data_IF_595653943181
#
_entry.id   IF_595653943181
#
_cell.length_a   1.000
_cell.length_b   1.000
_cell.length_c   1.000
_cell.angle_alpha   90.00
_cell.angle_beta   90.00
_cell.angle_gamma   90.00
#
_symmetry.space_group_name_H-M   'P 1'
#
loop_
_entity.id
_entity.type
_entity.pdbx_description
1 polymer ?
#
# COMPACT_ATOMS: atom_id res chain seq x y z
N UNK A 1 -9.20 33.75 36.03
CA UNK A 1 -8.30 32.46 36.71
C UNK A 1 -8.85 31.77 35.73
N UNK A 2 -8.05 30.82 35.24
CA UNK A 2 -8.40 29.34 34.19
C UNK A 2 -9.41 28.31 34.99
N UNK A 3 -10.53 27.78 34.06
CA UNK A 3 -11.08 26.62 34.37
C UNK A 3 -10.59 25.73 33.41
N UNK A 4 -9.68 24.91 33.81
CA UNK A 4 -9.04 23.67 33.55
C UNK A 4 -9.89 22.89 32.94
N UNK A 5 -10.63 22.36 32.05
CA UNK A 5 -11.45 20.71 32.40
C UNK A 5 -11.57 20.56 30.56
N UNK A 6 -10.20 19.94 29.95
CA UNK A 6 -11.29 18.56 29.65
C UNK A 6 -9.84 17.67 28.51
N UNK A 7 -9.56 16.60 29.55
CA UNK A 7 -8.68 15.22 29.79
C UNK A 7 -9.85 14.59 28.50
N UNK A 8 -9.77 14.65 27.15
CA UNK A 8 -10.51 13.08 26.37
C UNK A 8 -9.29 12.59 25.84
N UNK A 9 -9.21 11.11 27.03
CA UNK A 9 -8.59 10.34 26.60
C UNK A 9 -9.28 9.97 25.10
N UNK A 10 -8.60 9.37 24.05
CA UNK A 10 -8.87 8.60 23.29
C UNK A 10 -7.37 8.33 22.33
N UNK A 11 -6.53 7.51 23.11
CA UNK A 11 -6.67 5.95 23.08
C UNK A 11 -6.40 5.31 21.54
N UNK A 12 -5.01 4.96 21.12
CA UNK A 12 -4.37 4.12 20.07
C UNK A 12 -4.40 4.52 18.87
N UNK A 13 -3.03 5.02 18.62
CA UNK A 13 -2.35 4.93 17.65
C UNK A 13 -0.81 4.30 18.23
N UNK A 14 -1.01 3.19 18.57
CA UNK A 14 0.47 2.48 18.84
C UNK A 14 0.46 1.55 17.58
N UNK A 15 0.85 1.99 16.38
CA UNK A 15 1.07 1.55 15.27
C UNK A 15 2.35 0.12 15.77
N UNK A 16 1.83 -1.21 16.29
CA UNK A 16 2.31 -1.66 16.77
C UNK A 16 3.14 -2.28 14.86
N UNK A 17 4.04 -1.56 14.79
CA UNK A 17 4.99 -2.36 13.83
C UNK A 17 5.68 -3.68 14.17
N UNK A 18 5.13 -4.52 14.41
CA UNK A 18 5.56 -5.69 14.55
C UNK A 18 6.37 -5.97 13.16
N UNK A 19 7.46 -5.42 13.17
CA UNK A 19 8.64 -6.24 12.02
C UNK A 19 9.23 -7.26 13.15
N UNK A 20 8.49 -7.92 12.41
CA UNK A 20 8.85 -9.55 12.61
C UNK A 20 10.14 -9.77 11.81
N UNK A 21 11.18 -9.71 12.66
CA UNK A 21 12.57 -9.38 12.33
C UNK A 21 12.76 -10.93 11.26
N UNK A 22 12.11 -11.88 11.62
CA UNK A 22 12.39 -13.09 11.14
C UNK A 22 11.26 -13.74 9.96
N UNK A 23 10.38 -13.22 9.57
CA UNK A 23 9.90 -13.60 8.76
C UNK A 23 10.00 -13.79 7.01
N UNK A 24 10.64 -14.90 6.75
CA UNK A 24 10.49 -14.86 5.81
C UNK A 24 9.94 -14.96 4.34
N UNK A 25 10.00 -14.09 3.67
CA UNK A 25 9.01 -13.09 2.60
C UNK A 25 8.78 -14.96 1.66
N UNK A 26 7.47 -15.12 0.94
CA UNK A 26 7.69 -16.15 0.24
C UNK A 26 8.68 -15.53 -1.00
N UNK A 27 8.54 -16.62 -2.11
CA UNK A 27 9.12 -16.38 -2.65
C UNK A 27 8.25 -15.46 -4.15
N UNK A 28 7.02 -15.66 -4.18
CA UNK A 28 6.14 -15.01 -4.77
C UNK A 28 5.99 -13.66 -4.48
N UNK A 29 6.19 -13.36 -2.83
CA UNK A 29 6.23 -12.25 -2.84
C UNK A 29 7.32 -11.24 -3.20
N UNK A 30 8.39 -11.94 -2.76
CA UNK A 30 9.88 -11.30 -3.07
C UNK A 30 9.74 -10.61 -4.63
N UNK A 31 8.87 -11.78 -5.41
CA UNK A 31 8.61 -11.18 -7.25
C UNK A 31 7.92 -10.07 -6.94
N UNK A 32 6.94 -10.30 -6.65
CA UNK A 32 5.91 -8.92 -7.00
C UNK A 32 6.74 -7.91 -6.23
N UNK A 33 7.72 -7.79 -4.80
CA UNK A 33 8.07 -6.23 -4.64
C UNK A 33 9.31 -6.20 -5.70
N UNK A 34 9.88 -7.12 -6.29
CA UNK A 34 10.82 -6.75 -7.50
C UNK A 34 9.91 -6.28 -8.74
N UNK A 35 8.56 -6.60 -9.11
CA UNK A 35 8.41 -6.11 -10.75
C UNK A 35 7.53 -4.80 -9.90
N UNK A 36 7.58 -4.55 -8.36
CA UNK A 36 6.55 -3.46 -8.13
C UNK A 36 7.48 -1.68 -8.27
N UNK A 37 9.31 -2.33 -7.81
CA UNK A 37 10.30 -1.60 -7.82
C UNK A 37 10.33 -0.38 -9.39
N UNK A 38 9.70 -1.03 -10.54
CA UNK A 38 9.86 -0.80 -12.10
C UNK A 38 8.50 0.14 -12.32
N UNK A 39 7.12 0.22 -11.29
CA UNK A 39 6.26 0.65 -11.98
C UNK A 39 5.76 2.18 -12.15
N UNK A 40 6.76 2.78 -11.13
CA UNK A 40 7.02 3.84 -11.80
C UNK A 40 7.39 4.39 -13.49
N UNK A 41 7.95 3.28 -14.36
CA UNK A 41 8.06 3.65 -15.10
C UNK A 41 7.46 2.67 -17.02
N UNK A 42 6.19 1.94 -16.60
CA UNK A 42 5.23 1.37 -16.93
C UNK A 42 4.13 2.12 -17.17
N UNK A 43 3.00 1.63 -18.70
CA UNK A 43 1.98 2.13 -18.65
C UNK A 43 0.89 2.10 -17.44
N UNK A 44 -0.16 2.79 -17.13
CA UNK A 44 -1.27 2.72 -16.67
C UNK A 44 -1.65 1.47 -16.37
N UNK A 45 -1.99 0.75 -17.96
CA UNK A 45 -2.73 -0.28 -18.28
C UNK A 45 -2.21 -1.43 -17.62
N UNK A 46 -0.75 -1.39 -17.41
CA UNK A 46 0.52 -2.54 -16.97
C UNK A 46 0.38 -2.27 -14.75
N UNK A 47 -0.06 -1.26 -14.84
CA UNK A 47 -0.12 -1.04 -13.39
C UNK A 47 -1.22 -1.56 -13.00
N UNK A 48 -2.25 -1.31 -13.64
CA UNK A 48 -3.54 -2.01 -12.76
C UNK A 48 -3.52 -3.44 -13.47
N UNK A 49 -2.82 -4.09 -14.48
CA UNK A 49 -2.61 -5.81 -14.39
C UNK A 49 -1.95 -5.92 -13.34
N UNK A 50 -1.18 -5.59 -12.84
CA UNK A 50 -0.22 -5.79 -11.62
C UNK A 50 -0.93 -5.85 -10.91
N UNK A 51 -1.86 -4.67 -10.30
CA UNK A 51 -2.51 -4.44 -9.07
C UNK A 51 -3.78 -6.01 -8.91
N UNK A 52 -4.84 -5.93 -10.06
CA UNK A 52 -5.00 -7.08 -10.12
C UNK A 52 -4.33 -8.58 -9.85
N UNK A 53 -3.58 -8.83 -10.36
CA UNK A 53 -2.12 -9.75 -10.24
C UNK A 53 -2.33 -10.20 -8.36
N UNK A 54 -1.24 -9.07 -8.21
CA UNK A 54 -1.25 -9.06 -6.35
C UNK A 54 -2.37 -9.38 -5.85
N UNK A 55 -4.03 -8.32 -5.79
CA UNK A 55 -5.01 -9.02 -5.30
C UNK A 55 -5.44 -10.18 -5.48
N UNK A 56 -5.54 -10.66 -7.04
CA UNK A 56 -5.84 -12.27 -7.35
C UNK A 56 -4.69 -13.48 -6.22
N UNK A 57 -3.43 -13.11 -6.02
CA UNK A 57 -2.68 -13.54 -5.36
C UNK A 57 -3.54 -13.68 -3.59
N UNK A 58 -3.60 -12.09 -3.14
CA UNK A 58 -3.91 -12.46 -1.76
C UNK A 58 -5.15 -12.85 -1.31
N UNK A 59 -5.92 -12.41 -2.54
CA UNK A 59 -7.57 -13.07 -2.47
C UNK A 59 -7.12 -14.70 -2.26
N UNK A 60 -5.97 -15.81 -3.10
CA UNK A 60 -6.22 -16.86 -3.14
C UNK A 60 -5.46 -17.03 -1.77
N UNK A 61 -4.58 -16.48 -1.31
CA UNK A 61 -3.18 -16.70 -0.37
C UNK A 61 -3.44 -15.85 0.89
N UNK A 62 -4.73 -15.84 1.64
CA UNK A 62 -5.22 -14.55 2.34
C UNK A 62 -4.01 -14.16 3.18
N UNK A 63 -3.35 -15.51 3.81
CA UNK A 63 -2.04 -14.73 4.67
C UNK A 63 -0.85 -14.05 4.03
N UNK A 64 -1.07 -13.73 2.72
CA UNK A 64 0.34 -13.33 1.96
C UNK A 64 -0.18 -11.60 2.66
N UNK A 65 -0.70 -11.14 3.12
CA UNK A 65 -1.11 -9.79 3.64
C UNK A 65 -0.74 -9.42 4.53
N UNK A 66 -0.27 -10.40 5.34
CA UNK A 66 0.49 -10.32 6.72
C UNK A 66 1.86 -10.22 6.55
N UNK A 67 2.55 -10.96 4.88
CA UNK A 67 4.08 -10.61 4.37
C UNK A 67 4.70 -9.59 4.40
N UNK A 68 5.57 -9.33 5.35
CA UNK A 68 6.54 -7.83 5.74
C UNK A 68 6.23 -6.99 4.54
N UNK A 69 6.57 -7.51 3.16
CA UNK A 69 6.75 -7.10 1.29
C UNK A 69 5.53 -6.23 1.39
N UNK A 70 4.38 -6.61 1.72
CA UNK A 70 2.97 -6.76 1.28
C UNK A 70 3.07 -5.14 1.25
N UNK A 71 3.36 -4.45 2.39
CA UNK A 71 2.82 -2.74 2.47
C UNK A 71 3.43 -2.00 1.86
N UNK A 72 4.71 -2.72 1.34
CA UNK A 72 5.86 -1.55 0.37
C UNK A 72 5.15 -1.80 -1.26
N UNK A 73 4.90 -2.77 -1.11
CA UNK A 73 4.33 -3.84 -2.96
C UNK A 73 3.12 -2.58 -3.05
N UNK A 74 2.34 -2.57 -2.02
CA UNK A 74 0.84 -2.06 -2.04
C UNK A 74 1.43 -0.55 -2.35
N UNK A 75 2.15 0.12 -1.58
CA UNK A 75 2.90 1.76 -1.37
C UNK A 75 3.27 1.87 -3.03
N UNK A 76 3.95 1.00 -3.62
CA UNK A 76 4.60 1.67 -5.21
C UNK A 76 3.48 1.10 -6.04
N UNK A 77 1.83 0.62 -6.02
CA UNK A 77 1.24 0.31 -7.02
C UNK A 77 0.61 1.95 -6.69
N UNK A 78 0.49 1.86 -5.62
CA UNK A 78 -0.64 3.78 -5.14
C UNK A 78 0.24 4.72 -5.78
N UNK A 79 1.85 4.80 -5.43
CA UNK A 79 2.47 5.49 -6.11
C UNK A 79 2.61 5.71 -7.65
N UNK A 80 2.78 4.56 -8.51
CA UNK A 80 2.42 4.73 -10.23
C UNK A 80 0.98 5.14 -10.05
N UNK A 81 -0.01 4.94 -9.85
CA UNK A 81 -1.37 5.12 -9.79
C UNK A 81 -1.67 6.53 -9.93
N UNK A 82 -1.22 7.32 -9.13
CA UNK A 82 -1.17 8.54 -8.86
C UNK A 82 0.22 9.66 -9.88
N UNK A 83 1.14 9.24 -9.93
CA UNK A 83 2.19 9.57 -10.99
C UNK A 83 1.35 9.74 -12.49
N UNK A 84 0.63 8.57 -12.71
CA UNK A 84 -0.06 8.55 -13.97
C UNK A 84 -1.02 9.98 -14.11
N UNK A 85 -1.59 10.68 -12.99
CA UNK A 85 -2.33 11.70 -13.23
C UNK A 85 -1.87 12.52 -14.02
N UNK A 86 -0.45 12.94 -14.14
CA UNK A 86 -0.31 14.39 -14.39
C UNK A 86 1.04 14.54 -14.76
N UNK A 87 1.41 14.88 -16.43
CA UNK A 87 1.57 16.84 -16.28
C UNK A 87 0.44 17.15 -17.74
N UNK A 88 -0.94 17.66 -16.65
CA UNK A 88 -1.63 18.51 -17.60
C UNK A 88 -2.65 19.23 -17.02
N UNK A 89 -3.41 17.72 -16.22
CA UNK A 89 -4.67 18.16 -15.94
C UNK A 89 -5.02 17.99 -14.31
N UNK A 90 -5.53 19.46 -13.77
CA UNK A 90 -5.29 19.56 -12.27
C UNK A 90 -6.57 18.98 -12.20
N UNK A 91 -7.30 18.45 -11.14
CA UNK A 91 -8.63 18.29 -11.10
C UNK A 91 -9.52 16.60 -11.57
N UNK A 92 -9.03 15.48 -11.38
CA UNK A 92 -9.63 14.39 -11.01
C UNK A 92 -9.55 13.38 -9.74
N UNK A 93 -10.31 14.10 -8.61
CA UNK A 93 -9.75 13.01 -7.47
C UNK A 93 -10.90 11.67 -7.94
N UNK A 94 -9.72 10.91 -7.88
CA UNK A 94 -10.10 9.63 -8.55
C UNK A 94 -10.29 8.87 -6.83
N UNK A 95 -11.49 8.77 -6.09
CA UNK A 95 -12.21 8.39 -5.23
C UNK A 95 -11.53 6.39 -5.61
N UNK A 96 -10.26 5.96 -5.29
CA UNK A 96 -9.82 5.03 -4.96
C UNK A 96 -10.72 4.40 -3.41
N UNK A 97 -11.59 3.98 -3.96
CA UNK A 97 -12.49 3.10 -2.35
C UNK A 97 -12.21 2.01 -2.48
N UNK A 98 -10.70 0.98 -1.60
CA UNK A 98 -10.44 -0.35 -1.02
C UNK A 98 -10.81 -0.52 0.00
#
# INVERSE_FOLDING_TARGET
>A
MRKLFLIISACLVISCEQVTEDQVSTPQMVKFYQESLALGTVAADSVQRFATKVDGYVTATPSAVSDPLYPDIMQNIRTASISITVPGFEDVEIHAEF
#
